data_IF_977803194020
#
_entry.id   IF_977803194020
#
_cell.length_a   1.000
_cell.length_b   1.000
_cell.length_c   1.000
_cell.angle_alpha   90.00
_cell.angle_beta   90.00
_cell.angle_gamma   90.00
#
_symmetry.space_group_name_H-M   'P 1'
#
loop_
_entity.id
_entity.type
_entity.pdbx_description
1 polymer ?
#
# COMPACT_ATOMS: atom_id res chain seq x y z
N UNK A 1 -14.74 18.21 11.39
CA UNK A 1 -15.08 17.79 10.52
C UNK A 1 -14.00 16.86 9.57
N UNK A 2 -14.25 15.54 9.40
CA UNK A 2 -12.79 14.54 8.88
C UNK A 2 -13.00 14.67 7.56
N UNK A 3 -11.93 15.89 6.85
CA UNK A 3 -11.54 15.41 5.77
C UNK A 3 -10.27 14.79 5.70
N UNK A 4 -10.59 13.26 6.08
CA UNK A 4 -9.42 12.34 4.92
C UNK A 4 -9.40 12.43 4.09
N UNK A 5 -9.07 13.40 3.33
CA UNK A 5 -8.22 12.99 1.69
C UNK A 5 -7.41 12.32 1.80
N UNK A 6 -7.75 11.07 1.87
CA UNK A 6 -7.10 9.98 1.26
C UNK A 6 -6.53 10.55 -0.50
N UNK A 7 -5.38 10.50 -0.24
CA UNK A 7 -4.71 10.92 -1.40
C UNK A 7 -4.61 10.02 -2.38
N UNK A 8 -5.25 9.89 -3.34
CA UNK A 8 -6.04 9.19 -4.21
C UNK A 8 -4.76 8.08 -4.84
N UNK A 9 -4.93 7.02 -4.00
CA UNK A 9 -4.43 5.24 -4.03
C UNK A 9 -4.27 5.13 -5.45
N UNK A 10 -3.00 5.25 -6.48
CA UNK A 10 -3.17 4.95 -7.61
C UNK A 10 -2.65 3.78 -8.27
N UNK A 11 -2.96 3.39 -9.46
CA UNK A 11 -1.83 1.98 -9.69
C UNK A 11 -0.84 2.34 -9.95
N UNK A 12 0.36 1.49 -9.42
CA UNK A 12 1.58 2.34 -9.44
C UNK A 12 2.23 1.96 -10.97
N UNK A 13 1.20 0.57 -11.73
CA UNK A 13 2.15 0.32 -12.96
C UNK A 13 1.20 1.39 -14.52
N UNK A 14 0.26 1.86 -14.00
CA UNK A 14 -0.46 2.62 -14.93
C UNK A 14 -1.54 3.82 -14.89
N UNK A 15 -1.03 3.97 -13.81
CA UNK A 15 -1.29 4.88 -12.78
C UNK A 15 -2.92 5.60 -12.43
N UNK A 16 -3.96 4.92 -12.91
CA UNK A 16 -5.36 5.21 -12.82
C UNK A 16 -5.64 4.81 -11.06
N UNK A 17 -6.50 5.54 -10.42
CA UNK A 17 -6.95 5.44 -9.48
C UNK A 17 -7.75 4.94 -9.54
N UNK A 18 -8.66 4.68 -8.34
CA UNK A 18 -9.93 3.92 -7.89
C UNK A 18 -11.05 3.89 -8.77
N UNK A 19 -11.02 5.16 -9.11
CA UNK A 19 -12.19 5.69 -9.53
C UNK A 19 -12.60 5.70 -11.07
N UNK A 20 -10.78 5.23 -11.65
CA UNK A 20 -11.07 4.66 -13.35
C UNK A 20 -10.90 3.56 -12.90
N UNK A 21 -10.46 2.88 -12.25
CA UNK A 21 -10.18 1.16 -12.39
C UNK A 21 -10.56 -0.11 -11.40
N UNK A 22 -11.86 0.46 -10.65
CA UNK A 22 -12.15 -0.62 -9.71
C UNK A 22 -10.73 -0.35 -8.25
N UNK A 23 -11.90 -0.81 -7.30
CA UNK A 23 -10.46 -1.44 -5.68
C UNK A 23 -9.25 -1.44 -6.45
N UNK A 24 -8.69 -0.67 -5.72
CA UNK A 24 -6.95 -1.34 -5.84
C UNK A 24 -6.86 -2.12 -4.62
N UNK A 25 -5.86 -2.82 -4.94
CA UNK A 25 -5.23 -3.57 -3.79
C UNK A 25 -3.66 -3.09 -3.57
N UNK A 26 -3.54 -3.46 -1.97
CA UNK A 26 -2.09 -3.20 -1.75
C UNK A 26 -1.50 -4.44 -1.96
N UNK A 27 0.14 -4.51 -2.63
CA UNK A 27 0.96 -5.16 -2.51
C UNK A 27 1.25 -5.65 -0.69
N UNK A 28 0.68 -7.01 -0.74
CA UNK A 28 1.04 -8.06 0.59
C UNK A 28 1.93 -7.70 0.89
N UNK A 29 3.07 -7.83 0.96
CA UNK A 29 4.47 -7.43 0.73
C UNK A 29 4.69 -6.45 1.78
N UNK A 30 4.79 -5.41 1.35
CA UNK A 30 4.86 -3.94 1.66
C UNK A 30 3.97 -3.38 1.66
N UNK A 31 2.79 -3.46 1.60
CA UNK A 31 1.53 -2.46 1.74
C UNK A 31 1.25 -1.36 1.23
N UNK A 32 2.62 -0.83 0.90
CA UNK A 32 2.79 0.87 0.30
C UNK A 32 2.26 1.13 -0.56
N UNK A 33 2.71 -0.15 -2.55
CA UNK A 33 2.05 0.15 -3.44
C UNK A 33 0.65 -0.23 -3.41
N UNK A 34 0.38 0.07 -4.66
CA UNK A 34 -1.04 -0.21 -4.74
C UNK A 34 -1.18 -0.09 -6.43
N UNK A 35 -1.80 -1.52 -6.38
CA UNK A 35 -2.15 -2.00 -8.07
C UNK A 35 -3.95 -2.22 -8.06
N UNK A 36 -4.13 -1.94 -9.49
CA UNK A 36 -5.68 -2.38 -9.52
C UNK A 36 -5.86 -3.99 -10.25
N UNK A 37 -5.02 -4.68 -10.21
CA UNK A 37 -5.08 -5.94 -10.86
C UNK A 37 -4.01 -6.72 -10.35
N UNK A 38 -3.87 -7.78 -10.79
CA UNK A 38 -2.81 -9.00 -10.20
C UNK A 38 -1.68 -8.91 -11.52
N UNK A 39 -1.93 -8.41 -12.42
CA UNK A 39 -1.68 -8.08 -14.10
C UNK A 39 -0.84 -6.96 -14.15
N UNK A 40 -1.45 -6.05 -13.37
CA UNK A 40 -0.65 -4.56 -13.58
C UNK A 40 0.42 -4.76 -11.84
N UNK A 41 0.46 -5.80 -11.01
CA UNK A 41 1.22 -5.84 -9.96
C UNK A 41 2.36 -6.49 -10.51
N UNK A 42 1.80 -7.60 -11.63
CA UNK A 42 3.13 -8.28 -12.19
C UNK A 42 4.00 -7.26 -13.29
N UNK A 43 3.89 -7.17 -13.86
CA UNK A 43 3.85 -5.40 -14.65
C UNK A 43 4.85 -4.40 -14.15
N UNK A 44 4.12 -3.57 -12.87
CA UNK A 44 4.98 -3.17 -12.02
C UNK A 44 6.33 -3.99 -11.27
N UNK A 45 6.04 -5.10 -11.15
CA UNK A 45 7.08 -5.84 -10.13
C UNK A 45 8.41 -5.21 -10.43
N UNK A 46 8.96 -5.73 -12.20
CA UNK A 46 10.48 -5.22 -12.07
C UNK A 46 10.96 -4.54 -11.86
N UNK A 47 10.02 -2.75 -11.59
CA UNK A 47 10.55 -1.72 -11.36
C UNK A 47 10.29 -1.78 -9.49
N UNK A 48 9.34 -2.72 -9.05
CA UNK A 48 8.59 -2.14 -7.71
C UNK A 48 9.34 -3.52 -6.36
N UNK A 49 10.56 -4.23 -6.96
CA UNK A 49 11.03 -5.46 -6.71
C UNK A 49 12.14 -4.88 -5.72
N UNK A 50 13.00 -3.71 -6.13
CA UNK A 50 14.37 -2.88 -5.76
C UNK A 50 13.63 -2.35 -4.43
N UNK A 51 12.23 -1.48 -4.71
CA UNK A 51 12.08 -0.91 -2.82
C UNK A 51 11.20 -1.51 -2.21
N UNK A 52 10.36 -2.76 -2.79
CA UNK A 52 9.84 -3.43 -1.91
C UNK A 52 9.91 -3.74 -0.50
N UNK A 53 11.52 -4.61 -0.39
CA UNK A 53 11.80 -5.25 0.62
C UNK A 53 11.96 -3.43 1.44
N UNK A 54 12.51 -2.70 1.65
CA UNK A 54 12.97 -1.63 2.14
C UNK A 54 11.31 -1.19 2.77
N UNK A 55 10.18 -1.01 1.42
CA UNK A 55 9.04 -0.29 2.32
C UNK A 55 8.10 -1.89 2.85
N UNK A 56 8.97 -2.80 2.68
CA UNK A 56 8.09 -3.79 4.15
C UNK A 56 8.81 -3.86 5.15
N UNK A 57 9.88 -3.60 5.61
CA UNK A 57 10.55 -2.91 6.66
C UNK A 57 9.58 -1.50 7.47
N UNK A 58 9.56 -0.85 6.79
CA UNK A 58 9.22 0.08 7.55
C UNK A 58 7.57 0.10 7.19
N UNK A 59 6.70 -1.18 6.64
CA UNK A 59 5.23 -1.55 7.11
C UNK A 59 5.40 -2.16 8.44
N UNK A 60 6.39 -3.29 8.52
CA UNK A 60 6.19 -4.12 10.01
C UNK A 60 6.78 -3.22 10.71
N UNK A 61 7.16 -2.23 10.76
CA UNK A 61 7.95 -1.35 11.95
C UNK A 61 6.34 -0.31 12.55
N UNK A 62 5.62 0.11 11.39
CA UNK A 62 4.08 1.12 11.43
C UNK A 62 3.54 -0.16 11.81
N UNK A 63 3.08 -1.59 11.93
CA UNK A 63 2.67 -2.18 12.63
C UNK A 63 2.96 -2.63 13.70
N UNK A 64 4.36 -2.49 14.32
CA UNK A 64 4.63 -2.99 15.44
C UNK A 64 4.08 -1.57 16.42
N UNK A 65 4.66 -0.90 16.14
CA UNK A 65 4.25 0.66 16.36
C UNK A 65 2.50 0.73 16.61
N UNK A 66 1.82 0.09 16.36
CA UNK A 66 0.48 0.34 16.60
C UNK A 66 -0.26 -0.71 17.46
N UNK A 67 0.38 -1.66 17.62
CA UNK A 67 -0.02 -3.24 18.11
C UNK A 67 0.50 -2.44 19.79
N UNK A 68 2.03 -1.96 19.92
CA UNK A 68 1.92 -1.93 21.40
C UNK A 68 1.39 -0.22 21.77
N UNK A 69 0.59 0.38 21.04
CA UNK A 69 0.15 1.53 21.30
C UNK A 69 -1.40 0.57 21.54
N UNK A 70 -1.93 -0.15 21.17
CA UNK A 70 -3.23 -0.93 21.53
C UNK A 70 -3.13 -2.12 22.89
N UNK A 71 -2.36 -2.22 23.28
CA UNK A 71 -1.91 -3.32 23.84
C UNK A 71 -1.85 -2.41 25.62
N UNK A 72 -1.47 -1.55 25.84
CA UNK A 72 -1.67 -0.61 27.02
C UNK A 72 -3.16 0.09 27.48
N UNK A 73 -3.82 -0.87 27.62
CA UNK A 73 -5.82 -0.34 27.18
C UNK A 73 -6.92 -1.06 27.93
N UNK A 74 -6.13 -2.10 28.09
CA UNK A 74 -7.02 -3.22 29.19
C UNK A 74 -6.76 -3.78 30.72
#
# INVERSE_FOLDING_TARGET
MADATSTADKCYNCNKSEAEGGSLMRNSRCKSAWYRSRDCQKAGWKNHKKICASFAQSAAEAQAARETRSASGA
#
